data_IF_178243611472
#
_entry.id   IF_178243611472
#
_cell.length_a   1.000
_cell.length_b   1.000
_cell.length_c   1.000
_cell.angle_alpha   90.00
_cell.angle_beta   90.00
_cell.angle_gamma   90.00
#
_symmetry.space_group_name_H-M   'P 1'
#
loop_
_entity.id
_entity.type
_entity.pdbx_description
1 polymer ?
#
# COMPACT_ATOMS: atom_id res chain seq x y z
N UNK A 1 9.58 -19.21 5.19
CA UNK A 1 9.68 -19.08 6.47
C UNK A 1 10.46 -18.48 7.13
N UNK A 2 10.47 -17.46 7.71
CA UNK A 2 11.35 -16.18 8.03
C UNK A 2 12.88 -16.78 8.39
N UNK A 3 13.75 -15.99 8.56
CA UNK A 3 15.25 -15.92 8.95
C UNK A 3 15.16 -16.12 10.85
N UNK A 4 15.54 -17.71 11.17
CA UNK A 4 15.37 -17.07 12.24
C UNK A 4 17.24 -17.03 12.72
N UNK A 5 17.16 -15.84 13.53
CA UNK A 5 18.37 -15.38 14.42
C UNK A 5 18.47 -16.02 15.74
N UNK A 6 19.57 -16.57 16.35
CA UNK A 6 20.29 -16.65 17.73
C UNK A 6 21.21 -15.77 18.41
N UNK A 7 20.88 -15.27 19.14
CA UNK A 7 22.44 -13.66 19.46
C UNK A 7 21.89 -13.70 21.26
N UNK A 8 23.11 -13.51 21.78
CA UNK A 8 23.14 -13.15 23.21
C UNK A 8 23.50 -12.07 23.81
N UNK A 9 22.01 -11.33 24.41
CA UNK A 9 22.91 -10.18 25.10
C UNK A 9 23.72 -10.56 26.76
N UNK A 10 24.60 -9.64 26.72
CA UNK A 10 25.36 -9.32 27.73
C UNK A 10 24.86 -8.01 28.97
N UNK A 11 25.06 -8.56 30.16
CA UNK A 11 25.21 -7.54 31.25
C UNK A 11 25.73 -5.90 30.53
N UNK A 12 25.46 -4.95 30.95
CA UNK A 12 25.97 -3.28 30.56
C UNK A 12 26.30 -3.15 29.69
N UNK A 13 26.69 -4.09 28.07
CA UNK A 13 27.22 -3.29 26.81
C UNK A 13 26.34 -4.22 25.57
N UNK A 14 25.17 -4.95 25.58
CA UNK A 14 24.69 -4.53 24.38
C UNK A 14 23.59 -4.58 24.05
N UNK A 15 22.88 -3.38 23.66
CA UNK A 15 21.83 -3.73 22.85
C UNK A 15 21.56 -4.21 21.62
N UNK A 16 20.56 -4.64 21.02
CA UNK A 16 21.00 -5.50 19.74
C UNK A 16 19.59 -5.39 19.08
N UNK A 17 19.79 -4.44 17.28
CA UNK A 17 19.03 -3.46 17.33
C UNK A 17 18.57 -4.47 15.66
N UNK A 18 17.82 -4.43 15.18
CA UNK A 18 17.10 -5.32 13.66
C UNK A 18 16.21 -4.04 13.50
N UNK A 19 16.36 -3.73 12.44
CA UNK A 19 15.44 -3.33 11.37
C UNK A 19 14.17 -3.99 10.80
N UNK A 20 12.58 -3.91 11.31
CA UNK A 20 12.13 -4.95 11.19
C UNK A 20 10.82 -4.25 9.65
N UNK A 21 10.35 -4.62 9.13
CA UNK A 21 9.78 -4.54 7.84
C UNK A 21 8.29 -4.77 8.47
N UNK A 22 7.20 -5.07 9.27
CA UNK A 22 6.21 -5.53 10.06
C UNK A 22 5.70 -5.22 10.91
N UNK A 23 4.24 -4.89 11.19
CA UNK A 23 4.17 -4.35 12.79
C UNK A 23 3.73 -5.18 13.19
N UNK A 24 4.60 -6.08 13.56
CA UNK A 24 4.45 -7.30 14.75
C UNK A 24 6.29 -8.30 14.55
N UNK A 25 6.29 -8.54 15.62
CA UNK A 25 7.69 -9.48 15.75
C UNK A 25 7.32 -10.97 16.73
N UNK A 26 8.13 -11.83 16.47
CA UNK A 26 7.83 -12.86 17.07
C UNK A 26 9.44 -13.45 17.63
N UNK A 27 9.21 -13.49 18.86
CA UNK A 27 10.90 -13.89 19.62
C UNK A 27 10.73 -15.17 20.74
N UNK A 28 11.71 -15.78 21.14
CA UNK A 28 11.70 -16.53 22.23
C UNK A 28 12.99 -15.79 23.07
N UNK A 29 12.72 -15.63 24.46
CA UNK A 29 13.95 -15.60 25.46
C UNK A 29 13.95 -16.63 26.33
N UNK A 30 15.60 -16.93 26.76
CA UNK A 30 15.87 -17.84 27.70
C UNK A 30 16.84 -17.42 28.96
N UNK A 31 16.71 -17.52 29.93
CA UNK A 31 17.02 -16.55 31.17
C UNK A 31 16.59 -16.54 32.45
N UNK A 32 17.38 -15.88 33.40
CA UNK A 32 16.39 -15.62 34.77
C UNK A 32 15.80 -14.70 35.25
N UNK A 33 15.87 -13.17 34.34
CA UNK A 33 15.08 -12.25 34.89
C UNK A 33 15.19 -10.87 33.82
N UNK A 34 14.63 -9.86 33.76
CA UNK A 34 14.98 -9.08 33.03
C UNK A 34 15.69 -8.65 32.09
N UNK A 35 14.12 -9.43 31.05
CA UNK A 35 14.86 -9.20 30.03
C UNK A 35 13.61 -8.09 29.33
N UNK A 36 14.02 -7.58 28.34
CA UNK A 36 13.26 -6.15 27.33
C UNK A 36 13.32 -5.91 26.07
N UNK A 37 12.71 -5.83 25.65
CA UNK A 37 12.24 -5.29 24.09
C UNK A 37 11.88 -3.84 23.81
N UNK A 38 12.63 -3.33 23.28
CA UNK A 38 12.17 -1.55 23.29
C UNK A 38 11.50 -1.74 20.81
N UNK A 39 10.58 -0.98 21.52
CA UNK A 39 10.25 -0.23 19.75
C UNK A 39 10.73 1.04 19.50
N UNK A 40 11.20 1.30 18.45
CA UNK A 40 12.24 1.96 18.21
C UNK A 40 12.04 2.29 16.88
N UNK A 41 11.88 3.97 16.15
CA UNK A 41 11.62 4.94 14.83
C UNK A 41 12.87 4.24 14.16
N UNK A 42 14.70 4.87 14.93
CA UNK A 42 14.96 5.09 14.67
C UNK A 42 16.41 3.53 15.67
N UNK A 43 17.56 3.09 14.86
CA UNK A 43 18.36 2.40 15.94
C UNK A 43 19.17 3.46 17.44
N UNK A 44 18.12 3.61 18.23
CA UNK A 44 18.01 4.83 18.68
C UNK A 44 18.05 3.86 20.57
N UNK A 45 18.58 4.39 21.54
CA UNK A 45 18.33 4.08 22.70
C UNK A 45 17.25 4.34 23.64
N UNK A 46 16.95 5.70 22.55
CA UNK A 46 15.45 6.43 22.91
C UNK A 46 14.15 5.88 22.35
N UNK A 47 13.84 4.85 22.83
CA UNK A 47 12.29 3.70 22.16
C UNK A 47 11.20 4.69 22.55
N UNK A 48 10.31 4.63 21.86
CA UNK A 48 9.67 5.16 22.08
C UNK A 48 8.05 3.93 22.85
N UNK A 49 8.32 2.65 22.79
CA UNK A 49 8.08 1.51 23.69
C UNK A 49 8.89 0.59 24.31
N UNK A 50 9.09 0.41 25.50
CA UNK A 50 9.54 -0.70 26.47
C UNK A 50 8.93 -1.76 27.29
N UNK A 51 8.69 -2.89 26.62
CA UNK A 51 8.07 -4.68 27.31
C UNK A 51 8.97 -4.88 28.09
N UNK A 52 8.86 -4.66 29.26
CA UNK A 52 9.84 -5.40 29.80
C UNK A 52 9.09 -6.81 30.64
N UNK A 53 10.60 -7.69 30.75
CA UNK A 53 9.62 -9.05 31.05
C UNK A 53 10.84 -9.61 31.92
N UNK A 54 10.09 -9.51 33.26
CA UNK A 54 10.83 -9.55 34.43
C UNK A 54 10.58 -11.27 34.91
N UNK A 55 10.74 -11.98 36.45
CA UNK A 55 10.34 -12.81 36.61
C UNK A 55 9.21 -13.75 36.99
N UNK A 56 7.91 -12.93 37.23
CA UNK A 56 6.63 -12.84 37.34
C UNK A 56 5.70 -11.96 37.36
N UNK A 57 6.28 -11.10 35.95
CA UNK A 57 5.86 -9.63 35.82
C UNK A 57 6.10 -9.03 34.67
N UNK A 58 5.10 -8.47 33.70
CA UNK A 58 5.49 -7.79 32.67
C UNK A 58 5.02 -6.41 32.62
N UNK A 59 5.67 -5.19 32.02
CA UNK A 59 5.45 -4.01 32.12
C UNK A 59 5.56 -3.39 30.68
N UNK A 60 4.84 -2.48 30.54
CA UNK A 60 4.68 -1.59 28.97
C UNK A 60 4.78 -0.23 29.79
N UNK A 61 6.44 0.32 29.07
CA UNK A 61 6.53 1.42 29.16
C UNK A 61 6.90 2.80 28.41
N UNK A 62 6.60 3.97 28.07
CA UNK A 62 7.03 4.63 27.04
C UNK A 62 7.44 6.13 27.95
N UNK A 63 8.40 6.54 26.75
CA UNK A 63 9.26 7.61 27.62
C UNK A 63 9.85 7.38 28.99
N UNK A 64 10.23 6.20 29.48
CA UNK A 64 10.36 5.99 30.50
C UNK A 64 9.46 5.88 31.59
N UNK A 65 8.30 6.10 31.23
CA UNK A 65 6.89 5.97 31.98
C UNK A 65 6.84 4.86 31.95
N UNK A 66 5.89 4.84 33.60
CA UNK A 66 5.22 2.81 32.92
C UNK A 66 3.77 2.90 32.36
N UNK A 67 2.83 2.61 31.41
CA UNK A 67 1.29 2.82 30.92
C UNK A 67 0.80 1.45 31.40
N UNK A 68 1.21 -0.07 31.43
CA UNK A 68 0.43 -0.86 32.07
C UNK A 68 1.44 -1.73 32.46
N UNK A 69 0.95 -2.60 33.44
CA UNK A 69 1.41 -3.64 34.36
C UNK A 69 0.81 -4.94 34.78
N UNK A 70 1.63 -5.64 34.34
CA UNK A 70 0.94 -7.13 34.87
C UNK A 70 1.86 -7.86 35.73
N UNK A 71 1.10 -8.11 37.21
CA UNK A 71 1.57 -9.04 38.34
C UNK A 71 1.23 -10.99 37.80
N UNK A 72 2.12 -11.40 38.67
CA UNK A 72 1.60 -12.72 38.85
C UNK A 72 1.01 -13.63 37.36
N UNK A 73 2.53 -13.25 36.47
CA UNK A 73 2.24 -13.97 35.18
C UNK A 73 3.58 -15.24 35.76
N UNK A 74 3.04 -16.46 35.92
CA UNK A 74 3.41 -17.81 36.48
C UNK A 74 4.36 -17.97 35.09
N UNK A 75 5.55 -18.49 35.29
CA UNK A 75 6.27 -18.72 34.36
C UNK A 75 6.40 -18.33 33.11
N UNK A 76 6.91 -16.92 33.21
CA UNK A 76 7.05 -16.21 31.96
C UNK A 76 8.31 -16.44 31.33
N UNK A 77 9.47 -16.54 32.21
CA UNK A 77 10.74 -16.34 31.71
C UNK A 77 11.78 -17.80 32.15
N UNK A 78 12.04 -18.64 31.55
CA UNK A 78 12.66 -19.83 32.38
C UNK A 78 13.91 -19.66 31.98
N UNK A 79 15.26 -20.19 32.91
CA UNK A 79 16.89 -20.52 32.48
C UNK A 79 17.05 -22.06 31.51
N UNK A 80 16.16 -22.50 32.10
CA UNK A 80 15.99 -23.84 30.90
C UNK A 80 15.54 -24.35 29.56
N UNK A 81 14.66 -23.63 29.85
CA UNK A 81 13.44 -23.81 28.44
C UNK A 81 13.10 -22.27 27.54
N UNK A 82 13.01 -22.10 26.43
CA UNK A 82 13.18 -20.81 25.69
C UNK A 82 11.74 -20.55 25.73
N UNK A 83 10.76 -19.41 26.29
CA UNK A 83 10.01 -18.77 26.34
C UNK A 83 9.43 -18.16 24.84
N UNK A 84 8.14 -17.99 24.08
CA UNK A 84 8.63 -17.76 22.55
C UNK A 84 7.27 -17.11 23.17
N UNK A 85 7.23 -15.53 22.56
CA UNK A 85 6.75 -14.28 22.76
C UNK A 85 6.30 -13.96 21.27
N UNK A 86 5.43 -12.71 21.25
CA UNK A 86 4.77 -11.98 20.50
C UNK A 86 4.47 -10.45 20.55
N UNK A 87 5.17 -9.60 19.88
CA UNK A 87 4.41 -8.18 20.43
C UNK A 87 3.89 -7.47 18.81
N UNK A 88 2.65 -6.81 18.78
CA UNK A 88 2.15 -6.30 17.49
C UNK A 88 2.02 -4.91 17.89
N UNK A 89 1.92 -4.18 16.60
CA UNK A 89 1.99 -2.70 16.87
C UNK A 89 0.70 -2.49 15.62
N UNK A 90 -0.43 -2.38 15.67
CA UNK A 90 -1.64 -2.18 14.23
C UNK A 90 -2.66 -1.66 14.57
N UNK A 91 -3.43 -1.07 14.19
CA UNK A 91 -4.60 -0.13 13.93
C UNK A 91 -4.27 0.37 15.95
N UNK A 92 -3.25 1.35 15.47
CA UNK A 92 -3.24 2.04 16.89
C UNK A 92 -3.31 0.91 18.36
N UNK A 93 -3.52 -0.05 18.32
CA UNK A 93 -3.29 -0.73 19.23
C UNK A 93 -1.74 -1.77 19.56
N UNK A 94 -1.06 -1.68 20.36
CA UNK A 94 -0.32 -2.58 21.03
C UNK A 94 -0.01 -3.80 21.67
N UNK A 95 0.01 -4.74 21.41
CA UNK A 95 -0.39 -6.11 21.85
C UNK A 95 0.89 -6.36 22.14
N UNK A 96 1.19 -7.85 23.61
CA UNK A 96 2.13 -8.38 23.70
C UNK A 96 1.37 -9.54 24.13
N UNK A 97 2.03 -11.04 23.85
CA UNK A 97 1.78 -11.88 24.58
C UNK A 97 2.14 -13.23 24.59
N UNK A 98 2.49 -14.76 24.99
CA UNK A 98 3.06 -15.93 24.75
C UNK A 98 2.34 -16.48 23.14
N UNK A 99 2.96 -17.05 22.39
CA UNK A 99 2.52 -17.60 21.48
C UNK A 99 1.70 -18.62 21.61
N UNK A 100 1.51 -19.20 22.53
CA UNK A 100 0.44 -20.96 23.21
C UNK A 100 -0.92 -20.80 22.58
N UNK A 101 -1.52 -19.38 22.86
CA UNK A 101 -2.86 -19.27 23.17
C UNK A 101 -3.31 -18.29 22.47
N UNK A 102 -2.01 -17.39 21.86
CA UNK A 102 -3.17 -15.95 21.18
C UNK A 102 -3.41 -14.70 21.58
N UNK A 103 -3.64 -15.08 23.19
CA UNK A 103 -4.01 -13.97 23.86
C UNK A 103 -3.09 -13.41 24.21
N UNK A 104 -3.11 -11.55 24.32
CA UNK A 104 -2.51 -10.66 24.53
C UNK A 104 -2.45 -10.55 25.95
N UNK A 105 -1.16 -10.74 26.60
CA UNK A 105 -1.19 -10.80 27.68
C UNK A 105 -1.26 -8.91 28.34
N UNK A 106 -0.53 -8.12 27.69
CA UNK A 106 -1.07 -6.44 27.11
C UNK A 106 -1.84 -6.32 26.02
N UNK A 107 -2.28 -5.68 26.27
CA UNK A 107 -3.18 -5.03 25.00
C UNK A 107 -3.61 -3.60 25.60
N UNK A 108 -3.07 -2.63 24.87
CA UNK A 108 -3.17 -1.18 24.80
C UNK A 108 -3.06 -0.48 24.08
N UNK A 109 -4.04 0.60 23.63
CA UNK A 109 -4.56 1.49 22.70
C UNK A 109 -3.23 2.91 23.10
N UNK A 110 -2.86 2.89 21.86
CA UNK A 110 -1.65 4.14 21.69
C UNK A 110 -1.68 4.55 20.41
N UNK A 111 -0.80 5.85 20.38
CA UNK A 111 -0.87 6.77 18.93
C UNK A 111 -0.10 6.06 18.19
N UNK A 112 -0.03 6.37 16.47
CA UNK A 112 0.21 5.79 15.69
C UNK A 112 1.80 5.96 15.79
N UNK A 113 2.68 4.80 15.56
CA UNK A 113 3.82 5.19 16.09
C UNK A 113 4.79 4.38 14.29
N UNK A 114 5.58 5.16 13.60
CA UNK A 114 6.41 4.50 12.85
C UNK A 114 7.56 3.91 13.27
N UNK A 115 7.30 2.77 14.37
CA UNK A 115 8.73 2.06 14.56
C UNK A 115 9.30 1.05 13.59
N UNK A 116 10.10 1.08 13.31
CA UNK A 116 11.00 0.63 12.46
C UNK A 116 12.24 -0.02 12.35
N UNK A 117 12.49 -0.40 14.15
CA UNK A 117 12.98 -1.51 14.84
C UNK A 117 12.67 -1.74 16.32
N UNK A 118 13.42 -2.83 16.50
CA UNK A 118 13.22 -3.65 17.56
C UNK A 118 15.01 -3.57 18.45
N UNK A 119 14.63 -3.56 19.54
CA UNK A 119 15.96 -3.63 20.48
C UNK A 119 15.79 -4.77 21.47
N UNK A 120 16.84 -5.48 21.56
CA UNK A 120 16.82 -6.76 22.66
C UNK A 120 18.12 -6.21 23.58
N UNK A 121 17.39 -6.40 25.34
CA UNK A 121 18.08 -6.28 26.19
C UNK A 121 18.47 -6.70 27.20
N UNK A 122 19.10 -7.19 28.28
CA UNK A 122 18.92 -7.76 29.34
C UNK A 122 19.29 -6.49 30.61
N UNK A 123 18.59 -6.16 31.55
CA UNK A 123 19.32 -5.85 32.66
C UNK A 123 19.93 -6.47 33.89
N UNK A 124 20.34 -7.25 34.02
CA UNK A 124 21.25 -8.66 34.74
C UNK A 124 22.85 -7.90 34.94
N UNK A 125 23.06 -7.79 36.17
CA UNK A 125 24.30 -7.90 35.99
C UNK A 125 25.34 -9.27 36.01
N UNK A 126 24.70 -10.34 35.95
CA UNK A 126 25.83 -11.67 36.37
C UNK A 126 25.02 -13.09 35.31
N UNK A 127 24.06 -12.53 34.62
CA UNK A 127 23.66 -13.57 33.35
C UNK A 127 23.18 -13.06 32.22
N UNK A 128 23.60 -13.78 30.87
CA UNK A 128 23.27 -13.42 29.74
C UNK A 128 22.27 -14.25 29.26
N UNK A 129 21.21 -12.87 28.67
CA UNK A 129 20.01 -14.01 27.80
C UNK A 129 20.13 -14.02 26.82
N UNK A 130 19.79 -15.38 26.18
CA UNK A 130 19.65 -16.13 25.33
C UNK A 130 18.13 -15.89 24.55
N UNK A 131 18.59 -15.40 23.04
CA UNK A 131 17.50 -15.13 22.31
C UNK A 131 17.17 -16.00 20.99
N UNK A 132 16.51 -16.15 20.36
CA UNK A 132 16.17 -16.70 19.52
C UNK A 132 15.15 -15.75 18.07
N UNK A 133 15.00 -14.45 17.32
CA UNK A 133 14.33 -13.40 17.09
C UNK A 133 14.26 -14.24 15.89
N UNK A 134 12.48 -14.40 15.54
CA UNK A 134 11.78 -14.90 14.00
C UNK A 134 11.66 -13.66 13.37
N UNK A 135 12.67 -13.08 12.32
CA UNK A 135 12.79 -12.19 11.43
C UNK A 135 11.04 -12.25 10.45
N UNK A 136 10.41 -11.70 9.76
CA UNK A 136 9.73 -11.45 9.41
C UNK A 136 10.17 -12.18 7.72
N UNK A 137 9.99 -13.34 6.83
CA UNK A 137 10.42 -13.56 5.58
C UNK A 137 10.37 -12.18 4.85
N UNK A 138 12.07 -12.22 4.62
CA UNK A 138 12.08 -10.57 3.63
C UNK A 138 11.23 -10.98 2.54
N UNK A 139 10.18 -10.22 2.29
CA UNK A 139 9.55 -10.25 1.01
C UNK A 139 10.66 -9.25 0.09
N UNK A 140 10.88 -10.11 -0.85
CA UNK A 140 11.96 -9.45 -2.08
C UNK A 140 10.76 -8.39 -2.21
N UNK A 141 11.29 -7.22 -2.13
CA UNK A 141 10.33 -5.89 -3.32
C UNK A 141 10.64 -6.73 -4.21
N UNK A 142 9.39 -7.29 -4.90
CA UNK A 142 9.02 -7.61 -6.23
C UNK A 142 9.45 -5.71 -6.96
N UNK A 143 10.34 -6.27 -7.53
CA UNK A 143 10.96 -5.11 -8.63
C UNK A 143 9.52 -5.43 -9.36
N UNK A 144 9.07 -4.24 -9.88
CA UNK A 144 7.99 -4.09 -10.83
C UNK A 144 8.57 -4.73 -11.83
N UNK A 145 8.29 -5.83 -12.86
CA UNK A 145 8.64 -6.54 -13.39
C UNK A 145 8.92 -5.53 -15.00
N UNK A 146 10.06 -4.87 -15.10
CA UNK A 146 9.50 -3.91 -16.64
C UNK A 146 9.32 -4.84 -17.60
N UNK A 147 7.78 -4.47 -17.72
CA UNK A 147 6.90 -5.34 -18.98
C UNK A 147 6.93 -4.27 -20.17
N UNK A 148 7.89 -4.98 -20.85
CA UNK A 148 8.18 -4.28 -22.26
C UNK A 148 6.74 -4.08 -23.27
N UNK A 149 6.31 -3.16 -23.09
CA UNK A 149 4.98 -2.50 -24.11
C UNK A 149 4.13 -1.15 -23.49
N UNK A 150 3.40 -0.89 -24.68
CA UNK A 150 2.91 0.46 -24.46
C UNK A 150 1.15 -0.11 -23.91
N UNK A 151 0.15 0.54 -23.87
CA UNK A 151 -1.10 0.83 -23.95
C UNK A 151 -1.66 0.51 -25.10
N UNK A 152 -2.39 -1.01 -25.28
CA UNK A 152 -3.07 -0.88 -26.45
C UNK A 152 -4.61 -1.73 -26.53
N UNK A 153 -5.22 -1.11 -27.42
CA UNK A 153 -6.54 -1.37 -27.27
C UNK A 153 -6.70 -3.01 -27.67
N UNK A 154 -7.04 -3.91 -27.12
CA UNK A 154 -6.92 -4.95 -27.80
C UNK A 154 -8.98 -5.88 -27.87
N UNK A 155 -9.15 -6.11 -28.93
CA UNK A 155 -10.92 -6.76 -29.17
C UNK A 155 -10.50 -7.86 -27.93
N UNK A 156 -11.84 -7.67 -27.42
CA UNK A 156 -12.36 -8.64 -26.53
C UNK A 156 -12.91 -9.93 -27.36
N UNK A 157 -12.81 -10.83 -26.51
CA UNK A 157 -13.69 -12.32 -26.97
C UNK A 157 -14.16 -12.70 -25.55
N UNK A 158 -14.70 -13.98 -25.45
CA UNK A 158 -15.25 -13.87 -24.19
C UNK A 158 -14.38 -14.48 -23.35
N UNK A 159 -12.94 -14.44 -23.66
CA UNK A 159 -12.01 -14.63 -22.63
C UNK A 159 -11.38 -12.75 -22.30
N UNK A 160 -10.90 -12.77 -21.01
CA UNK A 160 -9.62 -11.84 -20.95
C UNK A 160 -8.74 -11.72 -21.42
N UNK A 161 -8.20 -10.96 -22.07
CA UNK A 161 -6.56 -10.88 -22.84
C UNK A 161 -5.44 -10.75 -21.45
N UNK A 162 -4.59 -11.06 -21.92
CA UNK A 162 -3.08 -10.89 -21.22
C UNK A 162 -2.71 -9.22 -21.26
N UNK A 163 -2.62 -9.04 -19.71
CA UNK A 163 -2.10 -7.95 -19.66
C UNK A 163 -2.98 -6.91 -19.47
N UNK A 164 -4.64 -7.31 -19.32
CA UNK A 164 -6.28 -6.38 -19.44
C UNK A 164 -5.63 -5.54 -17.81
N UNK A 165 -5.80 -4.48 -17.95
CA UNK A 165 -5.82 -3.54 -17.27
C UNK A 165 -7.04 -3.83 -15.98
N UNK A 166 -7.03 -3.67 -15.07
CA UNK A 166 -8.19 -3.54 -13.47
C UNK A 166 -8.39 -2.06 -13.43
N UNK A 167 -9.53 -1.81 -13.49
CA UNK A 167 -10.24 -0.12 -14.03
C UNK A 167 -10.94 -0.16 -12.18
N UNK A 168 -10.90 -1.10 -11.63
CA UNK A 168 -12.08 -0.69 -10.58
C UNK A 168 -12.68 -2.05 -9.68
N UNK A 169 -13.33 -1.82 -8.94
CA UNK A 169 -13.95 -3.16 -7.87
C UNK A 169 -15.66 -2.69 -7.38
N UNK A 170 -16.25 -3.77 -7.98
CA UNK A 170 -17.29 -3.58 -7.31
C UNK A 170 -17.86 -5.43 -6.89
N UNK A 171 -18.54 -6.44 -7.15
CA UNK A 171 -18.55 -7.86 -6.76
C UNK A 171 -17.53 -8.65 -7.06
N UNK A 172 -16.80 -7.82 -7.98
CA UNK A 172 -15.37 -8.73 -8.51
C UNK A 172 -14.32 -7.58 -9.34
N UNK A 173 -13.52 -7.83 -9.88
CA UNK A 173 -12.83 -7.21 -10.64
C UNK A 173 -13.16 -6.11 -11.76
N UNK A 174 -13.18 -5.01 -12.18
CA UNK A 174 -14.20 -4.60 -13.53
C UNK A 174 -12.99 -4.25 -14.32
N UNK A 175 -12.62 -4.39 -15.05
CA UNK A 175 -11.34 -4.19 -16.68
C UNK A 175 -12.00 -2.94 -17.37
N UNK A 176 -10.80 -2.28 -18.13
CA UNK A 176 -11.32 -0.98 -18.79
C UNK A 176 -11.60 -1.65 -19.99
N UNK A 177 -12.68 -0.90 -20.67
CA UNK A 177 -13.10 -1.48 -22.10
C UNK A 177 -13.21 -0.23 -22.56
N UNK A 178 -13.58 -0.13 -23.86
CA UNK A 178 -14.34 0.81 -24.96
C UNK A 178 -15.06 -0.01 -25.73
N UNK A 179 -16.35 0.81 -26.12
CA UNK A 179 -16.89 0.16 -27.33
C UNK A 179 -17.65 1.40 -28.16
N UNK A 180 -18.17 0.91 -29.17
CA UNK A 180 -19.01 1.75 -30.17
C UNK A 180 -20.29 1.95 -29.81
N UNK A 181 -20.95 3.33 -29.29
CA UNK A 181 -22.59 3.61 -29.46
C UNK A 181 -22.65 4.31 -30.11
N UNK A 182 -23.57 4.72 -31.32
CA UNK A 182 -24.22 6.56 -31.73
C UNK A 182 -23.75 7.04 -31.74
N UNK A 183 -22.07 6.61 -32.48
CA UNK A 183 -21.60 7.31 -33.25
C UNK A 183 -20.16 7.79 -32.34
N UNK A 184 -20.39 7.28 -30.73
CA UNK A 184 -19.41 7.79 -30.35
C UNK A 184 -18.28 6.25 -29.71
N UNK A 185 -17.42 6.82 -29.49
CA UNK A 185 -16.44 5.43 -28.66
C UNK A 185 -16.05 5.53 -27.61
N UNK A 186 -16.52 5.17 -26.70
CA UNK A 186 -16.72 5.58 -25.29
C UNK A 186 -16.31 4.57 -24.30
N UNK A 187 -15.92 4.39 -23.37
CA UNK A 187 -15.12 3.69 -22.26
C UNK A 187 -15.91 3.26 -21.12
N UNK A 188 -15.97 2.32 -20.35
CA UNK A 188 -16.69 2.15 -19.69
C UNK A 188 -15.84 0.58 -18.64
N UNK A 189 -16.76 -0.64 -18.74
CA UNK A 189 -16.42 -1.23 -17.42
C UNK A 189 -16.37 -2.81 -17.99
N UNK A 190 -15.43 -3.79 -17.50
CA UNK A 190 -16.03 -4.96 -18.21
C UNK A 190 -16.30 -5.98 -16.85
N UNK A 191 -17.35 -6.79 -16.53
CA UNK A 191 -17.61 -7.77 -15.83
C UNK A 191 -17.21 -9.36 -16.34
N UNK A 192 -16.36 -9.71 -15.54
CA UNK A 192 -16.38 -11.04 -16.13
C UNK A 192 -16.83 -12.17 -15.66
N UNK A 193 -17.66 -11.77 -14.67
CA UNK A 193 -18.50 -13.42 -14.65
C UNK A 193 -19.95 -12.90 -15.13
N UNK A 194 -20.05 -11.89 -16.20
CA UNK A 194 -21.35 -11.90 -16.62
C UNK A 194 -20.63 -11.94 -18.53
N UNK A 195 -19.33 -11.57 -18.84
CA UNK A 195 -18.90 -11.43 -20.34
C UNK A 195 -19.48 -10.52 -20.86
N UNK A 196 -20.32 -9.40 -20.27
CA UNK A 196 -20.61 -8.19 -20.39
C UNK A 196 -19.65 -7.01 -20.50
N UNK A 197 -19.60 -6.02 -21.39
CA UNK A 197 -19.21 -4.56 -21.09
C UNK A 197 -20.32 -3.27 -21.16
N UNK A 198 -19.95 -2.60 -19.90
CA UNK A 198 -21.31 -1.79 -19.48
C UNK A 198 -20.38 0.05 -20.09
N UNK A 199 -21.37 0.69 -21.00
CA UNK A 199 -20.56 2.04 -21.16
C UNK A 199 -21.82 2.86 -20.94
N UNK A 200 -21.16 4.13 -20.44
CA UNK A 200 -22.40 5.60 -20.48
C UNK A 200 -22.28 6.07 -21.34
N UNK A 201 -24.32 6.57 -21.62
CA UNK A 201 -24.10 7.18 -22.83
C UNK A 201 -26.01 7.45 -22.64
N UNK A 202 -25.66 9.11 -22.81
CA UNK A 202 -26.94 9.66 -22.83
C UNK A 202 -28.33 9.20 -21.39
N UNK A 203 -27.68 9.23 -20.62
CA UNK A 203 -28.27 9.27 -18.86
C UNK A 203 -28.18 7.77 -19.29
N UNK A 204 -28.02 6.86 -19.19
CA UNK A 204 -28.28 5.48 -19.00
C UNK A 204 -27.06 4.74 -19.50
N UNK A 205 -26.76 3.67 -19.08
CA UNK A 205 -25.77 2.41 -18.94
C UNK A 205 -26.12 2.04 -20.11
N UNK A 206 -25.44 1.40 -21.01
CA UNK A 206 -25.37 0.63 -22.29
C UNK A 206 -24.79 -0.95 -22.20
N UNK A 207 -25.36 -2.11 -22.69
CA UNK A 207 -24.72 -3.39 -22.42
C UNK A 207 -24.30 -3.58 -23.44
N UNK A 208 -22.60 -4.33 -23.64
CA UNK A 208 -22.11 -4.41 -24.93
C UNK A 208 -21.51 -5.55 -24.79
N UNK A 209 -21.51 -6.37 -25.70
CA UNK A 209 -20.56 -7.40 -26.65
C UNK A 209 -19.25 -7.22 -27.23
N UNK A 210 -19.34 -6.21 -28.16
CA UNK A 210 -18.64 -6.21 -28.98
C UNK A 210 -17.60 -4.76 -28.37
N UNK A 211 -16.44 -5.11 -27.73
CA UNK A 211 -15.77 -3.81 -26.75
C UNK A 211 -14.23 -4.60 -27.27
N UNK A 212 -13.45 -3.25 -26.73
CA UNK A 212 -11.71 -3.58 -27.02
C UNK A 212 -11.60 -3.26 -25.17
N UNK A 213 -10.67 -4.21 -24.74
CA UNK A 213 -10.05 -4.36 -23.45
C UNK A 213 -9.11 -3.37 -23.45
N UNK A 214 -8.47 -2.55 -22.40
CA UNK A 214 -7.35 -2.08 -22.20
C UNK A 214 -6.63 -2.93 -21.58
N UNK A 215 -5.27 -3.13 -22.62
CA UNK A 215 -3.77 -4.16 -22.26
C UNK A 215 -2.75 -2.93 -22.04
N UNK A 216 -1.91 -3.45 -21.27
CA UNK A 216 -0.30 -2.92 -21.21
C UNK A 216 -0.02 -2.36 -19.43
N UNK A 217 0.96 -1.72 -19.72
CA UNK A 217 1.55 -0.98 -18.56
C UNK A 217 1.81 -0.08 -18.51
N UNK A 218 2.86 0.73 -17.23
CA UNK A 218 3.31 1.87 -16.94
C UNK A 218 2.51 3.13 -16.93
N UNK A 219 1.19 3.02 -16.16
CA UNK A 219 -0.16 3.74 -16.02
C UNK A 219 -0.11 3.66 -14.98
N UNK A 220 -0.70 5.21 -14.31
CA UNK A 220 -1.54 5.70 -12.58
C UNK A 220 -2.74 6.33 -12.96
N UNK A 221 -3.05 5.94 -11.69
CA UNK A 221 -4.57 6.66 -11.32
C UNK A 221 -3.81 8.01 -10.88
N UNK A 222 -4.26 9.26 -11.72
CA UNK A 222 -4.25 10.55 -10.77
C UNK A 222 -5.57 11.28 -10.55
N UNK A 223 -5.77 11.60 -9.09
CA UNK A 223 -6.81 12.85 -8.59
C UNK A 223 -6.93 13.59 -8.93
N UNK A 224 -8.48 13.91 -9.59
CA UNK A 224 -8.77 14.90 -10.95
C UNK A 224 -9.90 15.46 -10.29
N UNK A 225 -10.34 16.55 -10.64
CA UNK A 225 -11.66 17.07 -10.51
C UNK A 225 -12.04 18.23 -11.70
N UNK A 226 -13.59 18.17 -12.20
CA UNK A 226 -13.72 19.30 -13.33
C UNK A 226 -13.31 19.13 -14.49
N UNK A 227 -12.40 20.01 -15.18
CA UNK A 227 -11.50 19.94 -16.49
C UNK A 227 -10.58 20.20 -16.56
N UNK A 228 -9.86 19.73 -15.80
CA UNK A 228 -8.43 19.31 -15.33
C UNK A 228 -7.82 18.19 -16.00
N UNK A 229 -7.80 18.19 -17.19
CA UNK A 229 -6.88 16.95 -17.92
C UNK A 229 -5.70 17.13 -17.30
N UNK A 230 -4.85 15.83 -16.92
CA UNK A 230 -3.34 16.32 -16.88
C UNK A 230 -2.95 15.45 -18.20
N UNK A 231 -1.76 16.07 -18.47
CA UNK A 231 -0.88 15.41 -19.54
C UNK A 231 -0.63 14.02 -19.57
N UNK A 232 -0.63 13.17 -20.39
CA UNK A 232 -0.61 11.55 -20.76
C UNK A 232 -1.61 11.12 -20.41
N UNK A 233 -3.08 11.80 -19.97
CA UNK A 233 -4.32 10.72 -20.05
C UNK A 233 -4.56 10.07 -21.08
N UNK A 234 -5.10 9.26 -20.54
CA UNK A 234 -4.94 7.98 -21.95
C UNK A 234 -6.38 8.41 -22.07
N UNK A 235 -6.31 8.57 -23.61
CA UNK A 235 -7.52 8.76 -24.62
C UNK A 235 -7.97 7.09 -24.87
N UNK A 236 -9.46 7.28 -24.69
CA UNK A 236 -10.17 6.02 -24.40
C UNK A 236 -11.65 6.45 -26.31
N UNK A 237 -11.47 7.23 -26.84
CA UNK A 237 -12.42 7.75 -27.64
C UNK A 237 -12.79 9.19 -27.95
N UNK A 238 -13.94 9.24 -28.90
CA UNK A 238 -14.48 10.33 -28.37
C UNK A 238 -16.11 10.47 -28.54
N UNK A 239 -16.48 11.40 -28.23
CA UNK A 239 -17.69 11.83 -28.27
C UNK A 239 -18.40 11.76 -29.47
N UNK A 240 -19.68 11.85 -29.80
CA UNK A 240 -20.79 11.96 -30.92
C UNK A 240 -20.66 13.13 -31.19
N UNK A 241 -20.38 13.48 -32.67
CA UNK A 241 -21.36 14.79 -33.66
C UNK A 241 -19.96 15.36 -33.44
N UNK A 242 -19.37 16.44 -32.56
CA UNK A 242 -18.08 16.72 -31.99
C UNK A 242 -16.33 16.32 -32.19
N UNK A 243 -16.48 14.78 -32.15
CA UNK A 243 -15.63 13.94 -32.06
C UNK A 243 -14.78 14.56 -31.01
N UNK A 244 -15.03 15.27 -29.69
CA UNK A 244 -14.54 15.38 -28.40
C UNK A 244 -13.98 14.12 -27.81
N UNK A 245 -12.74 14.28 -28.08
CA UNK A 245 -11.40 13.27 -27.36
C UNK A 245 -12.38 12.85 -25.69
N UNK A 246 -12.47 11.74 -25.43
CA UNK A 246 -12.59 10.91 -24.03
C UNK A 246 -11.92 10.09 -23.67
N UNK A 247 -11.82 10.81 -22.25
CA UNK A 247 -10.28 9.70 -21.51
C UNK A 247 -11.37 8.47 -20.28
N UNK A 248 -10.00 7.51 -19.92
CA UNK A 248 -10.22 7.08 -19.46
C UNK A 248 -11.01 7.42 -17.90
N UNK A 249 -11.55 7.16 -16.91
CA UNK A 249 -11.53 7.59 -15.68
C UNK A 249 -11.92 6.51 -14.81
N UNK A 250 -12.06 7.10 -14.05
CA UNK A 250 -13.09 6.04 -12.52
C UNK A 250 -13.39 6.61 -11.31
N UNK A 251 -14.47 6.48 -10.84
CA UNK A 251 -14.93 7.03 -9.76
C UNK A 251 -15.60 6.05 -8.94
N UNK A 252 -16.18 6.87 -7.37
CA UNK A 252 -16.64 5.83 -6.33
C UNK A 252 -18.01 6.39 -6.40
N UNK A 253 -18.70 5.34 -6.28
CA UNK A 253 -20.32 4.86 -6.53
C UNK A 253 -20.80 3.97 -5.13
N UNK A 254 -21.44 4.52 -4.02
CA UNK A 254 -21.84 3.64 -2.77
C UNK A 254 -20.86 2.53 -2.48
N UNK A 255 -19.25 2.90 -2.31
CA UNK A 255 -18.27 1.86 -2.33
C UNK A 255 -17.64 0.92 -3.49
N UNK A 256 -18.35 1.20 -4.32
CA UNK A 256 -17.31 0.45 -5.52
C UNK A 256 -16.97 1.63 -6.24
N UNK A 257 -15.36 1.43 -7.12
CA UNK A 257 -14.63 1.66 -7.54
C UNK A 257 -14.38 1.56 -9.01
N UNK A 258 -15.71 2.36 -10.06
CA UNK A 258 -15.96 1.62 -11.28
C UNK A 258 -15.77 2.92 -12.58
N UNK A 259 -14.83 2.28 -13.24
CA UNK A 259 -14.19 2.85 -14.61
C UNK A 259 -15.27 3.25 -15.53
N UNK A 260 -14.88 4.53 -16.05
CA UNK A 260 -16.06 5.09 -17.31
C UNK A 260 -15.34 6.67 -17.66
N UNK A 261 -16.23 7.02 -18.69
CA UNK A 261 -15.62 8.56 -19.53
C UNK A 261 -15.65 9.56 -19.05
N UNK A 262 -14.53 10.09 -18.90
CA UNK A 262 -13.90 11.76 -18.57
C UNK A 262 -14.53 12.54 -20.03
N UNK A 263 -15.47 13.33 -19.93
CA UNK A 263 -15.43 14.39 -20.72
C UNK A 263 -15.49 15.64 -20.66
N UNK A 264 -14.39 16.21 -20.88
CA UNK A 264 -13.56 17.21 -20.53
C UNK A 264 -14.85 18.74 -20.67
N UNK A 265 -15.97 18.79 -22.07
CA UNK A 265 -16.14 19.95 -22.17
C UNK A 265 -17.90 19.88 -21.00
N UNK A 266 -18.24 18.58 -20.07
CA UNK A 266 -18.95 18.43 -19.46
C UNK A 266 -18.56 18.58 -17.97
N UNK A 267 -17.06 18.84 -17.60
CA UNK A 267 -16.43 18.40 -16.48
C UNK A 267 -16.44 17.43 -15.48
N UNK A 268 -17.26 16.15 -16.08
CA UNK A 268 -17.29 15.05 -15.39
C UNK A 268 -16.92 13.83 -15.68
N UNK A 269 -16.93 12.88 -14.71
CA UNK A 269 -16.76 11.17 -15.16
C UNK A 269 -18.37 10.78 -15.37
N UNK A 270 -18.53 10.07 -16.09
CA UNK A 270 -19.43 9.34 -16.13
C UNK A 270 -19.18 7.91 -15.78
N UNK A 271 -20.19 7.09 -15.15
CA UNK A 271 -19.58 6.07 -15.01
C UNK A 271 -21.16 4.89 -14.51
N UNK A 272 -20.80 3.60 -15.49
CA UNK A 272 -22.23 3.15 -15.62
C UNK A 272 -22.24 2.35 -14.56
N UNK A 273 -23.95 2.64 -13.44
CA UNK A 273 -23.79 1.94 -12.39
C UNK A 273 -25.21 1.80 -12.43
N UNK A 274 -26.14 0.43 -12.02
CA UNK A 274 -27.22 -0.32 -12.17
C UNK A 274 -28.00 0.60 -13.02
N UNK A 275 -27.67 0.17 -14.31
CA UNK A 275 -28.37 0.89 -15.73
C UNK A 275 -28.22 2.14 -15.97
N UNK A 276 -27.71 3.08 -15.04
CA UNK A 276 -27.76 4.58 -15.50
C UNK A 276 -26.42 5.49 -15.62
N UNK A 277 -26.42 6.21 -16.08
CA UNK A 277 -25.17 6.89 -15.91
C UNK A 277 -25.20 7.68 -14.87
N UNK A 278 -24.20 8.07 -14.75
CA UNK A 278 -23.77 8.95 -13.11
C UNK A 278 -22.59 9.73 -13.44
N UNK A 279 -22.78 10.74 -13.28
CA UNK A 279 -22.24 11.87 -13.25
C UNK A 279 -20.85 12.42 -11.91
N UNK A 280 -19.56 11.96 -11.97
CA UNK A 280 -19.05 12.20 -10.89
C UNK A 280 -18.18 13.75 -11.43
N UNK A 281 -18.01 14.35 -10.61
CA UNK A 281 -17.17 15.90 -10.68
C UNK A 281 -15.73 15.60 -10.08
N UNK A 282 -15.65 14.29 -9.08
CA UNK A 282 -14.44 13.99 -8.26
C UNK A 282 -14.23 12.18 -8.83
N UNK A 283 -12.87 12.60 -9.41
CA UNK A 283 -12.89 10.84 -10.05
C UNK A 283 -11.31 10.93 -10.01
N UNK A 284 -10.85 9.74 -10.33
CA UNK A 284 -9.47 9.59 -10.95
C UNK A 284 -9.31 9.37 -12.51
N UNK A 285 -7.85 10.15 -13.39
CA UNK A 285 -8.40 9.69 -14.73
C UNK A 285 -6.91 8.93 -14.84
N UNK A 286 -6.54 8.01 -15.65
CA UNK A 286 -5.72 6.90 -15.77
C UNK A 286 -4.70 8.11 -16.73
N UNK A 287 -3.60 7.86 -16.61
CA UNK A 287 -2.07 8.87 -17.28
C UNK A 287 -0.99 7.55 -17.10
N UNK A 288 -0.49 7.81 -18.47
CA UNK A 288 0.90 7.25 -18.79
C UNK A 288 2.63 8.59 -18.14
N UNK A 289 2.62 7.89 -17.14
CA UNK A 289 4.05 9.06 -16.68
C UNK A 289 4.56 9.54 -17.77
N UNK A 290 4.95 8.73 -18.71
CA UNK A 290 6.32 8.54 -19.15
C UNK A 290 5.48 10.09 -20.33
N UNK A 291 4.16 10.32 -20.65
CA UNK A 291 4.00 11.50 -21.74
C UNK A 291 3.79 12.27 -20.97
N UNK A 292 3.91 12.37 -19.40
CA UNK A 292 3.73 13.92 -18.63
C UNK A 292 5.02 13.86 -18.04
N UNK A 293 6.11 13.12 -18.51
CA UNK A 293 7.57 13.47 -17.68
C UNK A 293 7.95 14.53 -18.63
N UNK A 294 8.35 14.43 -20.41
CA UNK A 294 8.55 14.99 -21.57
C UNK A 294 8.09 16.31 -21.20
N UNK A 295 7.12 16.87 -20.30
CA UNK A 295 6.44 17.96 -20.45
C UNK A 295 5.79 18.59 -19.16
N UNK A 296 6.65 18.32 -18.15
CA UNK A 296 5.99 18.33 -16.53
C UNK A 296 5.08 19.40 -16.11
N UNK A 297 4.94 20.31 -16.88
CA UNK A 297 4.37 21.97 -16.47
C UNK A 297 3.07 22.32 -17.44
N UNK A 298 2.29 21.47 -18.07
CA UNK A 298 1.62 21.27 -19.39
C UNK A 298 0.14 21.01 -19.23
N UNK A 299 -0.91 21.80 -18.86
CA UNK A 299 -1.70 21.22 -18.44
C UNK A 299 -2.44 21.49 -19.93
N UNK A 300 -3.41 20.89 -20.50
CA UNK A 300 -4.35 21.55 -22.11
C UNK A 300 -5.20 22.07 -21.38
N UNK A 301 -5.21 23.43 -20.58
CA UNK A 301 -6.12 24.67 -20.66
C UNK A 301 -5.85 25.44 -22.31
N UNK A 302 -7.47 25.31 -22.39
CA UNK A 302 -7.33 26.56 -23.58
C UNK A 302 -7.44 27.67 -23.04
N UNK A 303 -6.93 28.53 -23.08
CA UNK A 303 -6.68 30.01 -22.63
C UNK A 303 -7.48 30.56 -22.10
N UNK A 304 -6.70 31.03 -20.34
CA UNK A 304 -6.52 32.05 -19.90
C UNK A 304 -6.11 32.29 -18.79
N UNK A 305 -5.23 32.69 -17.64
CA UNK A 305 -4.86 32.27 -16.79
C UNK A 305 -5.31 32.23 -15.27
N UNK A 306 -5.15 31.33 -14.69
CA UNK A 306 -5.08 31.40 -12.97
C UNK A 306 -3.21 30.84 -12.70
N UNK A 307 -2.86 31.53 -11.45
CA UNK A 307 -1.77 31.04 -11.13
C UNK A 307 -1.69 29.88 -10.16
N UNK A 308 -0.62 29.29 -10.01
CA UNK A 308 -0.27 27.62 -9.26
C UNK A 308 -0.89 27.50 -7.86
N UNK A 309 -0.80 26.62 -7.70
CA UNK A 309 -0.24 26.10 -5.98
C UNK A 309 0.45 24.80 -6.58
N UNK A 310 1.50 24.52 -6.04
CA UNK A 310 2.46 23.96 -6.04
C UNK A 310 2.15 22.54 -4.54
N UNK A 311 2.29 21.50 -5.51
CA UNK A 311 2.88 20.65 -4.07
C UNK A 311 2.65 19.09 -5.16
N UNK A 312 3.89 19.17 -5.80
CA UNK A 312 4.56 17.92 -6.40
C UNK A 312 6.07 18.02 -6.05
N UNK A 313 7.08 17.67 -4.57
CA UNK A 313 8.00 17.79 -4.33
C UNK A 313 8.73 16.49 -3.66
N UNK A 314 9.42 15.62 -4.47
CA UNK A 314 10.79 15.04 -3.83
C UNK A 314 9.94 13.37 -3.58
N UNK A 315 10.56 12.84 -5.06
CA UNK A 315 11.02 11.54 -4.99
C UNK A 315 12.14 11.23 -6.09
N UNK A 316 13.63 12.14 -5.14
CA UNK A 316 14.65 11.79 -5.85
C UNK A 316 14.81 10.09 -6.09
N UNK A 317 15.33 9.99 -6.74
CA UNK A 317 15.98 8.92 -7.50
C UNK A 317 17.74 8.86 -6.45
N UNK A 318 18.10 8.21 -6.10
CA UNK A 318 19.39 8.04 -5.70
C UNK A 318 20.12 6.88 -6.49
N UNK A 319 20.92 7.47 -7.73
CA UNK A 319 21.84 6.33 -8.37
C UNK A 319 23.00 5.98 -7.30
N UNK A 320 23.10 5.10 -7.30
CA UNK A 320 24.18 4.34 -6.94
C UNK A 320 25.30 4.29 -8.35
N UNK A 321 26.67 5.32 -8.13
CA UNK A 321 27.36 4.87 -9.05
C UNK A 321 28.52 3.77 -8.23
N UNK A 322 28.48 2.81 -8.51
CA UNK A 322 29.99 1.88 -8.23
C UNK A 322 31.12 2.70 -8.74
N UNK A 323 32.14 3.39 -8.37
CA UNK A 323 33.45 3.34 -8.26
C UNK A 323 34.25 2.28 -8.01
N UNK A 324 34.63 1.69 -8.97
CA UNK A 324 35.76 1.03 -9.14
C UNK A 324 36.95 1.44 -8.88
N UNK A 325 37.72 1.53 -8.04
CA UNK A 325 39.47 2.24 -7.82
C UNK A 325 40.17 0.98 -7.63
N UNK A 326 40.58 0.52 -9.17
CA UNK A 326 42.00 0.15 -9.44
C UNK A 326 43.02 0.77 -9.42
N UNK A 327 43.65 0.90 -8.37
CA UNK A 327 45.36 1.09 -8.26
C UNK A 327 46.15 0.14 -7.63
N UNK A 328 47.07 -0.60 -8.11
CA UNK A 328 48.45 -1.09 -7.97
C UNK A 328 48.94 -0.91 -6.79
#
# INVERSE_FOLDING_TARGET
>A
MGDLIEFTSWPHHQMIFYKITSSAVAFSVKGETHAAVGLAKEPSTDCEYWIVIEHNECRLKRNGKRIKHLRDVTNIISRQVFTKFWISWHNSVLQFGRTRDGVPLISKEIPVADIQYVIFTGYTERVSLQWKLYLPPKLERLLPKKVHGELEWIKGDNMLPNGALIGGYEKEMLYIIRAKHRGSLTPGKFVPSLGLGFISWGGEAHEKSDFEVLCGYNCVWVPTSGKSIPQGAVLAGHAENTHEPLYVGRAIEHGHLIPGKVQPSHEVCYIPYKEREIAKKVYEILVNPQVAMDRPNCYVTEQSGVRLVQSLGNWEHDSYSESESESD
#
